data_IF_375592409416
#
_entry.id   IF_375592409416
#
_cell.length_a   1.000
_cell.length_b   1.000
_cell.length_c   1.000
_cell.angle_alpha   90.00
_cell.angle_beta   90.00
_cell.angle_gamma   90.00
#
_symmetry.space_group_name_H-M   'P 1'
#
loop_
_entity.id
_entity.type
_entity.pdbx_description
1 polymer ?
#
# COMPACT_ATOMS: atom_id res chain seq x y z
N UNK A 1 58.79 -55.54 -3.52
CA UNK A 1 57.96 -55.53 -4.40
C UNK A 1 56.10 -55.62 -3.65
N UNK A 2 55.85 -54.22 -4.64
CA UNK A 2 54.55 -54.43 -3.92
C UNK A 2 53.42 -54.48 -4.30
N UNK A 3 52.39 -55.41 -4.13
CA UNK A 3 51.72 -55.52 -5.14
C UNK A 3 50.34 -54.90 -4.43
N UNK A 4 49.00 -54.09 -4.98
CA UNK A 4 47.95 -53.63 -4.43
C UNK A 4 47.12 -53.91 -5.59
N UNK A 5 46.00 -54.29 -4.97
CA UNK A 5 44.63 -54.70 -5.42
C UNK A 5 44.03 -53.64 -5.59
N UNK A 6 42.91 -53.77 -6.69
CA UNK A 6 42.08 -52.90 -7.03
C UNK A 6 40.61 -53.57 -6.80
N UNK A 7 39.63 -52.90 -6.42
CA UNK A 7 38.41 -52.84 -6.56
C UNK A 7 37.44 -52.36 -6.96
N UNK A 8 36.92 -52.86 -8.12
CA UNK A 8 35.92 -51.69 -8.79
C UNK A 8 34.40 -52.02 -8.36
N UNK A 9 33.81 -50.37 -8.07
CA UNK A 9 32.89 -49.93 -7.54
C UNK A 9 31.66 -49.79 -9.22
N UNK A 10 30.71 -50.75 -8.98
CA UNK A 10 29.21 -50.19 -10.01
C UNK A 10 28.44 -49.30 -9.09
N UNK A 11 27.94 -48.86 -10.18
CA UNK A 11 26.33 -47.82 -9.34
C UNK A 11 25.52 -48.26 -10.16
N UNK A 12 24.05 -48.30 -9.36
CA UNK A 12 23.05 -48.38 -10.47
C UNK A 12 22.23 -46.91 -10.76
N UNK A 13 21.80 -46.92 -11.87
CA UNK A 13 20.98 -45.45 -12.53
C UNK A 13 19.43 -45.72 -12.54
N UNK A 14 18.74 -44.64 -11.90
CA UNK A 14 17.03 -44.77 -11.50
C UNK A 14 16.58 -43.58 -12.19
N UNK A 15 15.90 -44.05 -13.31
CA UNK A 15 14.72 -43.04 -14.13
C UNK A 15 13.88 -41.98 -13.16
N UNK A 16 13.53 -41.16 -13.51
CA UNK A 16 12.59 -39.94 -12.91
C UNK A 16 11.09 -39.90 -14.10
N UNK A 17 10.17 -39.79 -12.92
CA UNK A 17 8.94 -39.56 -14.21
C UNK A 17 8.14 -38.05 -13.64
N UNK A 18 7.77 -37.53 -14.77
CA UNK A 18 7.50 -35.54 -14.79
C UNK A 18 6.18 -35.65 -14.45
N UNK A 19 6.04 -34.72 -13.70
CA UNK A 19 4.30 -34.50 -12.81
C UNK A 19 3.83 -33.86 -13.72
N UNK A 20 2.32 -33.92 -13.95
CA UNK A 20 1.58 -32.62 -14.50
C UNK A 20 0.57 -32.07 -13.45
N UNK A 21 0.45 -30.67 -13.74
CA UNK A 21 -0.09 -29.88 -13.09
C UNK A 21 -1.71 -30.33 -12.87
N UNK A 22 -2.70 -29.86 -11.44
CA UNK A 22 -3.75 -30.16 -11.01
C UNK A 22 -4.74 -29.78 -12.13
N UNK A 23 -5.64 -29.69 -12.16
CA UNK A 23 -7.10 -29.56 -13.23
C UNK A 23 -7.29 -27.83 -12.31
N UNK A 24 -7.18 -27.61 -10.96
CA UNK A 24 -7.90 -27.03 -10.68
C UNK A 24 -6.97 -25.72 -10.60
N UNK A 25 -5.86 -25.49 -10.94
CA UNK A 25 -5.17 -24.53 -11.36
C UNK A 25 -5.30 -23.79 -12.77
N UNK A 26 -5.89 -24.77 -13.52
CA UNK A 26 -6.08 -24.57 -14.95
C UNK A 26 -6.75 -23.79 -15.74
N UNK A 27 -6.59 -22.37 -15.85
CA UNK A 27 -6.87 -21.05 -16.60
C UNK A 27 -7.44 -21.72 -17.92
N UNK A 28 -8.48 -21.94 -18.28
CA UNK A 28 -9.20 -22.31 -19.63
C UNK A 28 -10.00 -21.67 -20.61
N UNK A 29 -10.89 -20.70 -19.63
CA UNK A 29 -11.31 -19.36 -20.30
C UNK A 29 -11.04 -17.91 -19.84
N UNK A 30 -11.49 -17.38 -21.15
CA UNK A 30 -11.57 -15.87 -20.64
C UNK A 30 -12.01 -15.23 -19.70
N UNK A 31 -13.08 -15.98 -19.04
CA UNK A 31 -14.08 -15.55 -18.22
C UNK A 31 -13.17 -16.21 -17.11
N UNK A 32 -12.28 -17.14 -16.76
CA UNK A 32 -11.40 -17.69 -15.96
C UNK A 32 -10.27 -16.66 -15.54
N UNK A 33 -9.86 -15.83 -16.59
CA UNK A 33 -8.72 -14.95 -16.56
C UNK A 33 -9.43 -13.45 -15.80
N UNK A 34 -10.69 -13.33 -15.95
CA UNK A 34 -11.39 -12.47 -15.64
C UNK A 34 -11.71 -12.39 -13.63
N UNK A 35 -11.88 -13.42 -13.86
CA UNK A 35 -12.20 -14.03 -12.47
C UNK A 35 -10.99 -13.72 -11.51
N UNK A 36 -9.83 -14.58 -12.17
CA UNK A 36 -8.31 -14.46 -10.91
C UNK A 36 -8.04 -12.99 -11.08
N UNK A 37 -8.19 -12.78 -12.21
CA UNK A 37 -7.75 -10.58 -12.29
C UNK A 37 -8.62 -9.90 -11.25
N UNK A 38 -9.83 -10.75 -10.90
CA UNK A 38 -10.76 -9.75 -10.00
C UNK A 38 -10.23 -10.24 -8.68
N UNK A 39 -10.04 -11.67 -8.16
CA UNK A 39 -9.47 -11.86 -7.28
C UNK A 39 -8.22 -11.45 -6.59
N UNK A 40 -7.41 -11.30 -7.99
CA UNK A 40 -6.06 -10.41 -7.34
C UNK A 40 -6.53 -8.81 -7.07
N UNK A 41 -6.83 -8.70 -7.91
CA UNK A 41 -7.53 -7.01 -7.13
C UNK A 41 -7.69 -6.79 -5.97
N UNK A 42 -8.97 -7.79 -5.82
CA UNK A 42 -9.41 -7.39 -4.47
C UNK A 42 -8.44 -7.97 -3.50
N UNK A 43 -8.04 -9.40 -3.45
CA UNK A 43 -6.81 -9.52 -2.46
C UNK A 43 -6.02 -8.40 -2.07
N UNK A 44 -5.57 -7.77 -3.20
CA UNK A 44 -4.55 -6.51 -3.23
C UNK A 44 -5.06 -5.17 -2.80
N UNK A 45 -6.65 -5.34 -2.49
CA UNK A 45 -7.73 -4.23 -1.69
C UNK A 45 -7.28 -4.51 -0.65
N UNK A 46 -8.14 -5.67 0.05
CA UNK A 46 -8.07 -6.09 1.29
C UNK A 46 -6.68 -5.50 2.08
N UNK A 47 -5.59 -5.84 1.64
CA UNK A 47 -4.39 -6.01 1.90
C UNK A 47 -3.92 -4.69 1.96
N UNK A 48 -4.42 -3.20 1.40
CA UNK A 48 -3.96 -2.10 1.15
C UNK A 48 -4.87 -1.72 2.61
N UNK A 49 -6.26 -2.06 3.06
CA UNK A 49 -7.42 -1.61 3.63
C UNK A 49 -6.71 -2.21 5.28
N UNK A 50 -6.57 -3.21 5.17
CA UNK A 50 -6.11 -3.74 6.65
C UNK A 50 -4.44 -3.04 7.03
N UNK A 51 -3.89 -2.66 6.09
CA UNK A 51 -2.97 -1.51 6.30
C UNK A 51 -3.21 -0.39 6.67
N UNK A 52 -4.39 0.30 6.58
CA UNK A 52 -4.90 1.32 7.10
C UNK A 52 -5.79 1.07 8.27
N UNK A 53 -6.40 0.43 8.80
CA UNK A 53 -7.54 -0.18 9.73
C UNK A 53 -6.57 0.36 10.59
N UNK A 54 -7.08 1.64 11.14
CA UNK A 54 -6.38 2.20 12.91
C UNK A 54 -7.42 0.86 14.04
N UNK A 55 -6.91 0.01 14.56
CA UNK A 55 -7.35 -0.29 15.43
C UNK A 55 -7.86 0.59 16.90
N UNK A 56 -9.40 0.14 17.14
CA UNK A 56 -9.93 1.53 18.01
C UNK A 56 -9.27 1.40 19.18
N UNK A 57 -8.78 2.52 19.63
CA UNK A 57 -8.08 2.54 20.63
C UNK A 57 -9.12 2.39 22.24
N UNK A 58 -7.91 0.76 22.58
CA UNK A 58 -8.72 0.22 23.47
C UNK A 58 -9.05 -1.83 23.26
N UNK A 59 -8.59 -1.98 22.04
CA UNK A 59 -8.73 -3.32 21.52
C UNK A 59 -7.48 -3.89 21.66
N UNK A 60 -6.20 -3.25 22.45
CA UNK A 60 -5.56 -3.95 22.60
C UNK A 60 -5.29 -4.92 23.20
N UNK A 61 -6.15 -6.01 23.65
CA UNK A 61 -6.15 -7.07 24.57
C UNK A 61 -6.77 -8.41 23.98
N UNK A 62 -5.65 -9.41 23.76
CA UNK A 62 -6.09 -10.59 23.44
C UNK A 62 -6.84 -11.02 22.75
N UNK A 63 -6.32 -10.65 21.20
CA UNK A 63 -6.89 -12.06 19.96
C UNK A 63 -6.24 -12.73 20.62
N UNK A 64 -6.95 -13.99 20.59
CA UNK A 64 -6.93 -15.47 21.20
C UNK A 64 -6.17 -15.93 19.67
N UNK A 65 -5.41 -16.33 19.29
CA UNK A 65 -5.21 -17.09 18.31
C UNK A 65 -5.53 -18.30 18.02
N UNK A 66 -6.78 -18.46 17.45
CA UNK A 66 -7.18 -19.46 17.04
C UNK A 66 -7.28 -19.98 15.89
N UNK A 67 -5.71 -20.31 15.07
CA UNK A 67 -5.89 -20.61 14.01
C UNK A 67 -5.80 -21.81 13.87
N UNK A 68 -6.40 -23.08 13.72
CA UNK A 68 -6.54 -23.85 13.35
C UNK A 68 -6.89 -24.46 12.07
N UNK A 69 -6.64 -24.56 10.90
CA UNK A 69 -6.83 -24.27 9.69
C UNK A 69 -6.02 -25.44 9.67
N UNK A 70 -6.43 -27.02 10.00
CA UNK A 70 -5.87 -27.87 9.93
C UNK A 70 -6.44 -28.24 8.25
N UNK A 71 -5.84 -27.83 7.08
CA UNK A 71 -5.92 -28.31 6.12
C UNK A 71 -4.48 -29.30 5.67
N UNK A 72 -5.59 -30.76 5.97
CA UNK A 72 -4.64 -31.71 5.93
C UNK A 72 -4.11 -32.68 4.48
N UNK A 73 -4.20 -31.34 3.88
CA UNK A 73 -4.41 -31.68 2.39
C UNK A 73 -2.87 -31.27 1.63
N UNK A 74 -1.85 -31.27 2.32
CA UNK A 74 -0.48 -30.30 1.88
C UNK A 74 0.57 -31.70 2.04
N UNK A 75 0.60 -32.75 1.62
CA UNK A 75 1.98 -33.68 1.37
C UNK A 75 3.13 -33.00 0.79
N UNK A 76 3.59 -32.30 1.30
CA UNK A 76 5.14 -31.72 0.39
C UNK A 76 5.86 -32.43 0.72
N UNK A 77 6.67 -33.29 0.31
CA UNK A 77 7.94 -34.12 0.51
C UNK A 77 9.35 -33.20 0.54
N UNK A 78 9.04 -32.18 1.36
CA UNK A 78 10.19 -31.82 1.38
C UNK A 78 11.08 -31.83 2.90
N UNK A 79 12.13 -32.53 3.02
CA UNK A 79 12.59 -32.58 4.59
C UNK A 79 11.66 -31.98 5.82
N UNK A 80 11.78 -32.59 6.91
CA UNK A 80 11.04 -32.44 7.91
C UNK A 80 11.96 -30.92 9.01
N UNK A 81 11.89 -29.77 8.30
CA UNK A 81 11.74 -28.88 8.92
C UNK A 81 10.83 -28.48 10.30
N UNK A 82 11.40 -28.65 11.28
CA UNK A 82 10.70 -28.62 12.46
C UNK A 82 9.92 -27.27 12.30
N UNK A 83 8.26 -27.95 12.32
CA UNK A 83 7.16 -27.24 12.17
C UNK A 83 7.53 -25.84 13.21
N UNK A 84 7.60 -25.69 13.81
CA UNK A 84 8.06 -24.93 15.14
C UNK A 84 9.15 -23.70 14.77
N UNK A 85 9.97 -24.09 13.62
CA UNK A 85 10.70 -22.71 13.42
C UNK A 85 10.49 -21.90 12.40
N UNK A 86 9.68 -22.93 11.31
CA UNK A 86 8.78 -22.11 10.83
C UNK A 86 7.49 -21.46 11.29
N UNK A 87 6.86 -21.69 12.57
CA UNK A 87 6.17 -20.55 12.86
C UNK A 87 6.82 -19.29 13.34
N UNK A 88 7.69 -19.57 13.92
CA UNK A 88 8.61 -18.71 14.77
C UNK A 88 9.33 -17.38 13.90
N UNK A 89 9.49 -18.04 12.57
CA UNK A 89 10.23 -16.78 11.53
C UNK A 89 9.15 -16.55 10.89
N UNK A 90 7.74 -16.80 10.55
CA UNK A 90 6.45 -16.40 9.80
C UNK A 90 6.03 -15.51 10.67
N UNK A 91 6.06 -15.60 12.52
CA UNK A 91 5.70 -14.62 12.86
C UNK A 91 6.66 -13.02 13.17
N UNK A 92 7.61 -13.34 13.12
CA UNK A 92 9.40 -12.30 13.76
C UNK A 92 8.73 -11.70 12.07
N UNK A 93 8.57 -11.82 11.01
CA UNK A 93 8.41 -11.36 9.54
C UNK A 93 6.91 -10.70 9.34
N UNK A 94 6.09 -11.23 10.46
CA UNK A 94 5.01 -10.52 9.82
C UNK A 94 4.54 -9.65 11.18
N UNK A 95 5.27 -8.77 12.71
CA UNK A 95 5.85 -8.13 13.29
C UNK A 95 6.83 -7.30 12.54
N UNK A 96 7.52 -7.18 11.84
CA UNK A 96 8.75 -6.84 10.68
C UNK A 96 7.85 -5.95 10.28
N UNK A 97 7.01 -6.69 9.54
CA UNK A 97 6.37 -5.82 8.07
C UNK A 97 5.22 -4.87 8.92
N UNK A 98 4.57 -5.09 9.87
CA UNK A 98 3.68 -4.65 11.01
C UNK A 98 4.26 -3.03 10.91
N UNK A 99 6.10 -3.52 11.97
CA UNK A 99 6.98 -1.68 12.13
C UNK A 99 6.80 -1.22 10.90
N UNK A 100 6.74 -1.98 10.08
CA UNK A 100 7.27 -1.02 8.72
C UNK A 100 5.97 -0.12 7.88
N UNK A 101 4.76 -0.83 7.90
CA UNK A 101 3.59 -0.64 7.58
C UNK A 101 2.94 0.48 8.67
N UNK A 102 3.44 1.51 9.29
CA UNK A 102 2.95 2.67 9.67
C UNK A 102 2.39 3.72 9.43
N UNK A 103 0.82 4.06 9.26
CA UNK A 103 0.85 5.28 8.54
C UNK A 103 0.71 6.24 9.15
N UNK A 104 1.10 7.59 8.31
CA UNK A 104 1.54 8.97 8.65
C UNK A 104 1.02 8.87 10.45
N UNK A 105 -0.09 8.79 10.82
CA UNK A 105 -0.57 9.27 11.81
C UNK A 105 0.04 8.67 12.97
N UNK A 106 0.24 7.01 12.83
CA UNK A 106 1.27 6.50 14.00
C UNK A 106 2.90 6.74 13.39
N UNK A 107 3.36 7.17 13.20
CA UNK A 107 4.34 8.06 12.77
C UNK A 107 4.28 9.02 13.47
N UNK A 108 3.78 10.29 13.11
CA UNK A 108 3.60 11.02 14.31
C UNK A 108 3.52 10.88 15.48
N UNK A 109 2.70 10.06 16.10
CA UNK A 109 3.02 9.77 17.18
C UNK A 109 4.18 9.07 17.83
N UNK A 110 4.56 7.92 17.29
CA UNK A 110 5.91 7.47 17.71
C UNK A 110 6.97 8.61 17.71
N UNK A 111 6.97 9.80 17.23
CA UNK A 111 7.94 10.39 16.96
C UNK A 111 8.15 11.52 17.97
N UNK A 112 7.13 11.69 18.73
CA UNK A 112 7.38 11.98 20.37
C UNK A 112 7.65 13.51 20.28
N UNK A 113 7.08 14.24 19.43
CA UNK A 113 7.31 15.66 19.19
C UNK A 113 7.56 16.55 20.32
N UNK A 114 6.82 16.66 21.57
CA UNK A 114 7.02 17.65 22.36
C UNK A 114 7.96 17.17 23.25
N UNK A 115 9.00 16.04 23.07
CA UNK A 115 10.42 15.72 23.72
C UNK A 115 11.85 16.90 23.12
N UNK A 116 11.11 17.15 21.92
CA UNK A 116 11.90 18.08 21.37
C UNK A 116 12.25 19.42 22.33
N UNK A 117 14.03 19.69 21.90
CA UNK A 117 14.05 21.16 22.25
C UNK A 117 13.54 21.80 21.64
N UNK A 118 13.17 23.66 22.06
CA UNK A 118 12.03 24.27 21.19
C UNK A 118 12.85 24.50 19.93
N UNK A 119 14.64 24.56 20.08
CA UNK A 119 15.28 24.72 19.03
C UNK A 119 15.39 24.38 17.71
N UNK A 120 14.61 22.70 18.09
CA UNK A 120 15.10 21.92 16.70
C UNK A 120 13.35 21.94 16.17
N UNK A 121 13.40 22.18 14.61
CA UNK A 121 12.39 22.23 13.89
C UNK A 121 11.69 21.01 13.89
N UNK A 122 10.31 20.44 14.02
CA UNK A 122 9.22 19.70 14.23
C UNK A 122 8.59 19.55 12.99
N UNK A 123 8.05 18.73 12.85
CA UNK A 123 6.97 18.64 11.55
C UNK A 123 5.59 19.55 12.10
N UNK A 124 5.65 20.03 13.35
CA UNK A 124 4.24 21.11 13.99
C UNK A 124 5.16 22.33 13.68
N UNK A 125 5.89 22.48 14.49
CA UNK A 125 6.71 24.08 14.71
C UNK A 125 7.96 24.29 13.13
N UNK A 126 8.01 23.53 12.20
CA UNK A 126 7.97 24.52 10.72
C UNK A 126 7.01 24.81 10.15
N UNK A 127 6.07 25.08 10.61
CA UNK A 127 5.44 26.16 10.33
C UNK A 127 5.45 27.68 9.77
N UNK A 128 5.54 28.00 8.74
CA UNK A 128 5.71 29.28 8.06
C UNK A 128 4.89 30.88 8.71
N UNK A 129 5.59 31.68 9.64
CA UNK A 129 4.92 32.71 9.26
C UNK A 129 3.92 33.27 8.41
N UNK A 130 2.40 33.78 8.39
CA UNK A 130 1.90 34.10 7.19
C UNK A 130 2.89 35.56 6.66
N UNK A 131 2.54 35.35 5.06
CA UNK A 131 3.16 36.68 4.61
C UNK A 131 3.17 38.01 4.98
N UNK A 132 4.00 38.49 5.02
CA UNK A 132 4.51 40.06 5.08
C UNK A 132 3.67 40.95 3.75
N UNK A 133 3.79 40.10 2.70
CA UNK A 133 3.02 40.89 1.76
C UNK A 133 1.70 40.83 1.31
N UNK A 134 1.19 41.84 1.16
CA UNK A 134 -0.50 42.08 0.25
C UNK A 134 -0.77 40.50 -0.56
N UNK A 135 -1.89 40.31 -0.51
CA UNK A 135 -2.43 39.10 -1.53
C UNK A 135 -2.13 39.91 -2.75
N UNK A 136 -1.89 39.02 -4.13
CA UNK A 136 -1.61 38.86 -5.55
C UNK A 136 -3.09 38.96 -6.00
N UNK A 137 -4.13 39.39 -6.78
CA UNK A 137 -5.59 38.79 -7.45
C UNK A 137 -4.78 38.48 -9.28
N UNK A 138 -5.04 37.57 -9.19
CA UNK A 138 -4.84 36.51 -10.52
C UNK A 138 -6.63 36.87 -11.38
N UNK A 139 -6.56 36.46 -12.62
CA UNK A 139 -7.63 36.16 -13.01
C UNK A 139 -7.49 34.36 -13.56
N UNK A 140 -8.64 33.86 -12.71
CA UNK A 140 -8.89 32.47 -12.89
C UNK A 140 -8.46 31.92 -14.54
N UNK A 141 -8.94 32.65 -15.23
CA UNK A 141 -8.74 32.30 -16.51
C UNK A 141 -7.43 31.96 -17.42
N UNK A 142 -6.73 33.12 -17.31
CA UNK A 142 -5.37 33.70 -18.25
C UNK A 142 -4.50 33.71 -17.07
N UNK A 143 -4.63 33.69 -15.73
CA UNK A 143 -3.62 34.11 -15.22
C UNK A 143 -2.95 35.71 -14.86
N UNK A 144 -3.13 36.65 -15.70
CA UNK A 144 -3.19 37.86 -15.94
C UNK A 144 -3.47 38.56 -14.41
N UNK A 145 -3.28 39.77 -14.52
CA UNK A 145 -4.25 40.93 -13.20
C UNK A 145 -5.37 41.12 -13.35
N UNK A 146 -6.04 40.48 -12.29
CA UNK A 146 -7.85 40.05 -12.08
C UNK A 146 -8.04 41.25 -11.77
N UNK A 147 -8.57 42.43 -12.28
CA UNK A 147 -9.54 43.73 -12.18
C UNK A 147 -10.44 43.33 -11.49
N UNK A 148 -11.34 42.66 -11.82
CA UNK A 148 -12.23 42.56 -11.92
C UNK A 148 -12.63 41.13 -10.82
N UNK A 149 -14.03 41.09 -10.25
CA UNK A 149 -14.81 40.46 -9.62
C UNK A 149 -15.78 39.89 -9.64
N UNK A 150 -16.29 38.44 -10.08
CA UNK A 150 -17.41 38.10 -10.53
C UNK A 150 -18.48 37.86 -9.20
N UNK A 151 -19.54 39.00 -8.98
CA UNK A 151 -20.36 39.32 -8.24
C UNK A 151 -21.43 37.97 -7.28
N UNK A 152 -21.48 36.70 -8.19
CA UNK A 152 -21.87 35.25 -7.42
C UNK A 152 -20.92 34.39 -6.58
N UNK A 153 -19.31 33.97 -7.32
CA UNK A 153 -18.96 33.13 -6.78
C UNK A 153 -17.45 34.07 -6.65
N UNK A 154 -17.30 35.46 -6.31
CA UNK A 154 -16.13 36.16 -6.35
C UNK A 154 -14.83 35.68 -6.90
N UNK A 155 -14.56 34.82 -7.97
CA UNK A 155 -13.12 35.12 -8.45
C UNK A 155 -13.08 36.24 -9.14
N UNK A 156 -11.90 36.18 -9.66
CA UNK A 156 -11.38 37.69 -9.87
C UNK A 156 -11.23 37.02 -11.98
N UNK A 157 -11.30 37.68 -12.92
CA UNK A 157 -10.70 38.08 -13.99
C UNK A 157 -10.53 39.22 -14.57
N UNK A 158 -9.58 39.38 -15.52
CA UNK A 158 -8.84 40.71 -16.32
C UNK A 158 -9.66 40.78 -17.04
N UNK A 159 -10.53 40.69 -18.11
CA UNK A 159 -11.26 41.36 -19.31
C UNK A 159 -12.55 40.17 -19.27
N UNK A 160 -13.58 41.10 -19.85
CA UNK A 160 -14.85 40.44 -20.66
C UNK A 160 -14.78 39.15 -21.39
N UNK A 161 -13.85 38.96 -21.80
CA UNK A 161 -13.55 37.35 -22.55
C UNK A 161 -13.08 36.70 -21.74
N UNK A 162 -12.63 36.54 -20.87
CA UNK A 162 -12.63 35.69 -19.30
C UNK A 162 -13.62 36.21 -18.63
N UNK A 163 -14.87 36.64 -18.22
CA UNK A 163 -15.86 36.79 -17.85
C UNK A 163 -17.05 35.61 -18.38
N UNK A 164 -17.11 35.58 -19.90
CA UNK A 164 -17.69 34.85 -20.96
C UNK A 164 -17.07 33.43 -20.55
N UNK A 165 -16.21 32.94 -20.70
CA UNK A 165 -15.66 31.93 -20.39
C UNK A 165 -15.69 31.25 -18.61
N UNK A 166 -15.67 32.48 -18.12
CA UNK A 166 -15.66 32.40 -16.78
C UNK A 166 -17.07 31.95 -16.60
N UNK A 167 -18.44 32.45 -16.80
CA UNK A 167 -19.77 32.28 -16.55
C UNK A 167 -19.67 30.80 -17.41
N UNK A 168 -18.92 30.66 -18.56
CA UNK A 168 -19.63 29.12 -19.05
C UNK A 168 -18.98 27.78 -18.54
N UNK A 169 -17.82 27.82 -17.78
CA UNK A 169 -16.75 26.86 -17.45
C UNK A 169 -17.21 26.96 -15.71
N UNK A 170 -16.82 27.91 -15.43
CA UNK A 170 -16.27 27.85 -13.60
C UNK A 170 -17.25 28.89 -12.76
N UNK A 171 -18.13 30.03 -13.32
CA UNK A 171 -18.81 30.03 -12.42
C UNK A 171 -19.77 29.10 -11.41
N UNK A 172 -19.66 28.78 -10.40
CA UNK A 172 -20.74 27.95 -9.65
C UNK A 172 -21.76 28.80 -9.04
N UNK A 173 -22.22 29.42 -9.44
CA UNK A 173 -23.52 30.12 -9.70
C UNK A 173 -24.13 30.71 -10.49
N UNK A 174 -24.18 29.78 -11.43
CA UNK A 174 -24.91 29.85 -13.01
C UNK A 174 -26.28 30.76 -12.39
N UNK A 175 -26.79 32.09 -12.52
CA UNK A 175 -28.36 32.51 -12.87
C UNK A 175 -29.09 32.27 -13.67
N UNK A 176 -28.66 30.45 -14.58
CA UNK A 176 -29.10 30.34 -15.83
C UNK A 176 -29.20 28.31 -15.31
N UNK A 177 -29.44 28.06 -14.17
CA UNK A 177 -29.77 26.71 -13.79
C UNK A 177 -30.69 27.04 -12.27
#
# INVERSE_FOLDING_TARGET
MSDSIIVNIETPQSSKRKSQISKRYRVTSEEDRRNLKEKVISARLESLDDDNEQQPIGSRGDEEDNDYNDDENEIVYTTPVNKKRLFIAREKKKNEKKSMNLNFNDVLEKSYLETFPDHVPTYISVQSKPSIFPPRHFCSICGYIGAYTCKQCSSRYCSIKCFNYHNETRCKGSIYT
#
